data_IF_375828486522
#
_entry.id   IF_375828486522
#
_cell.length_a   1.000
_cell.length_b   1.000
_cell.length_c   1.000
_cell.angle_alpha   90.00
_cell.angle_beta   90.00
_cell.angle_gamma   90.00
#
_symmetry.space_group_name_H-M   'P 1'
#
loop_
_entity.id
_entity.type
_entity.pdbx_description
1 polymer ?
#
# COMPACT_ATOMS: atom_id res chain seq x y z
N UNK A 1 8.92 16.78 3.58
CA UNK A 1 10.36 16.51 2.67
C UNK A 1 11.95 17.05 3.43
N UNK A 2 11.27 18.41 3.45
CA UNK A 2 12.65 19.22 3.89
C UNK A 2 11.74 20.34 4.04
N UNK A 3 12.69 21.47 4.37
CA UNK A 3 12.57 22.69 3.75
C UNK A 3 14.17 23.31 3.38
N UNK A 4 14.63 24.35 2.94
CA UNK A 4 15.39 25.41 2.46
C UNK A 4 15.27 26.37 3.17
N UNK A 5 16.73 26.90 3.52
CA UNK A 5 16.82 27.70 4.69
C UNK A 5 17.76 28.64 3.51
N UNK A 6 17.19 29.95 2.75
CA UNK A 6 17.53 30.39 2.07
C UNK A 6 18.63 31.27 2.63
N UNK A 7 18.50 31.94 4.10
CA UNK A 7 19.56 32.44 5.15
C UNK A 7 20.55 32.20 5.30
N UNK A 8 20.35 30.95 5.76
CA UNK A 8 21.74 30.09 5.84
C UNK A 8 22.02 28.71 5.39
N UNK A 9 21.78 29.31 3.89
CA UNK A 9 21.69 28.47 2.80
C UNK A 9 22.16 26.91 2.98
N UNK A 10 21.25 26.26 4.10
CA UNK A 10 20.86 24.78 4.41
C UNK A 10 19.96 24.68 4.43
N UNK A 11 19.60 23.28 3.70
CA UNK A 11 18.68 22.10 3.60
C UNK A 11 18.40 21.69 4.57
N UNK A 12 17.43 21.44 5.44
CA UNK A 12 17.03 20.83 6.85
C UNK A 12 16.05 19.63 6.44
N UNK A 13 16.58 18.46 6.14
CA UNK A 13 15.19 17.24 5.77
C UNK A 13 15.05 17.29 7.11
N UNK A 14 13.90 16.52 7.12
CA UNK A 14 12.85 15.80 8.06
C UNK A 14 13.31 14.56 8.06
N UNK A 15 12.69 13.70 9.18
CA UNK A 15 13.03 12.62 9.62
C UNK A 15 12.72 11.31 8.51
N UNK A 16 11.64 11.65 8.05
CA UNK A 16 10.99 10.96 6.50
C UNK A 16 12.32 11.20 5.40
N UNK A 17 12.62 12.14 5.19
CA UNK A 17 13.39 12.18 4.03
C UNK A 17 14.87 11.33 4.81
N UNK A 18 15.24 11.69 5.98
CA UNK A 18 16.62 10.86 6.36
C UNK A 18 16.26 9.25 6.71
N UNK A 19 14.91 9.26 6.18
CA UNK A 19 14.55 7.34 6.73
C UNK A 19 15.01 7.39 5.06
N UNK A 20 14.25 7.69 3.76
CA UNK A 20 14.19 7.62 2.91
C UNK A 20 15.95 7.37 1.96
N UNK A 21 16.74 8.57 2.31
CA UNK A 21 18.06 9.12 1.91
C UNK A 21 18.91 7.66 2.57
N UNK A 22 18.56 7.06 3.76
CA UNK A 22 19.21 5.83 4.54
C UNK A 22 18.99 4.40 3.97
N UNK A 23 17.39 4.68 3.20
CA UNK A 23 16.65 3.19 2.41
C UNK A 23 17.76 3.27 1.45
N UNK A 24 18.01 4.73 0.88
CA UNK A 24 18.89 4.10 -1.32
C UNK A 24 20.05 4.18 -0.85
N UNK A 25 20.65 4.58 0.19
CA UNK A 25 22.07 4.05 0.86
C UNK A 25 21.95 2.45 1.06
N UNK A 26 21.06 1.86 1.57
CA UNK A 26 20.60 0.47 2.05
C UNK A 26 19.70 -0.51 1.36
N UNK A 27 19.61 -0.74 -0.25
CA UNK A 27 19.56 -1.09 -0.96
C UNK A 27 18.34 -2.96 -0.66
N UNK A 28 19.41 -3.20 -0.29
CA UNK A 28 19.46 -4.66 0.32
C UNK A 28 18.01 -4.86 1.66
N UNK A 29 18.01 -3.61 1.92
CA UNK A 29 16.96 -3.89 3.86
C UNK A 29 16.10 -3.33 3.58
N UNK A 30 14.95 -4.25 3.66
CA UNK A 30 13.35 -3.70 4.05
C UNK A 30 13.25 -2.77 4.85
N UNK A 31 12.48 -1.69 4.30
CA UNK A 31 12.53 -0.08 4.87
C UNK A 31 11.15 -0.33 4.97
N UNK A 32 10.74 0.25 6.19
CA UNK A 32 9.22 0.16 6.56
C UNK A 32 9.17 1.81 7.23
N UNK A 33 8.35 2.52 6.34
CA UNK A 33 8.12 3.94 6.69
C UNK A 33 6.74 3.77 7.57
N UNK A 34 6.21 3.80 8.54
CA UNK A 34 5.06 4.01 9.09
C UNK A 34 4.69 5.73 9.53
N UNK A 35 3.55 6.28 9.11
CA UNK A 35 2.39 7.11 9.26
C UNK A 35 1.58 7.28 9.52
N UNK A 36 1.76 7.82 11.08
CA UNK A 36 0.72 7.51 11.95
C UNK A 36 -0.29 8.67 11.70
N UNK A 37 -1.33 8.20 11.66
CA UNK A 37 -2.76 9.53 11.65
C UNK A 37 -3.15 9.75 10.37
N UNK A 38 -2.92 9.45 9.36
CA UNK A 38 -2.60 10.03 7.70
C UNK A 38 -3.62 10.99 7.60
N UNK A 39 -4.66 10.09 7.81
CA UNK A 39 -6.02 11.35 7.57
C UNK A 39 -6.47 12.30 8.46
N UNK A 40 -5.59 12.73 9.56
CA UNK A 40 -5.64 14.23 10.27
C UNK A 40 -5.68 15.35 9.12
N UNK A 41 -5.32 15.15 7.67
CA UNK A 41 -4.89 16.17 6.75
C UNK A 41 -5.37 15.33 5.68
N UNK A 42 -5.83 15.79 4.09
CA UNK A 42 -6.46 15.50 2.88
C UNK A 42 -4.66 14.42 2.65
N UNK A 43 -4.52 13.14 2.24
CA UNK A 43 -3.48 12.63 2.45
C UNK A 43 -3.30 13.15 0.63
N UNK A 44 -3.91 13.14 0.28
CA UNK A 44 -3.82 13.19 -1.69
C UNK A 44 -3.30 14.89 -1.27
N UNK A 45 -2.82 15.49 -0.18
CA UNK A 45 -2.56 16.68 -0.67
C UNK A 45 -1.04 17.07 -0.19
N UNK A 46 -0.85 16.42 1.09
CA UNK A 46 0.50 16.18 1.34
C UNK A 46 1.80 15.02 0.86
N UNK A 47 0.70 14.29 0.20
CA UNK A 47 1.37 12.57 0.01
C UNK A 47 1.32 12.73 -1.97
N UNK A 48 0.84 13.87 -2.46
CA UNK A 48 0.72 13.70 -4.24
C UNK A 48 2.03 13.37 -4.84
N UNK A 49 3.24 13.93 -4.66
CA UNK A 49 4.09 13.56 -4.94
C UNK A 49 4.33 11.59 -5.20
N UNK A 50 4.13 11.38 -3.62
CA UNK A 50 4.35 9.97 -3.74
C UNK A 50 3.60 9.17 -4.26
N UNK A 51 2.27 9.81 -4.43
CA UNK A 51 1.08 9.35 -5.29
C UNK A 51 1.29 9.29 -6.43
N UNK A 52 1.82 9.93 -7.04
CA UNK A 52 2.26 10.10 -8.30
C UNK A 52 3.59 9.17 -8.85
N UNK A 53 4.63 9.18 -8.03
CA UNK A 53 5.60 8.16 -8.38
C UNK A 53 4.83 6.76 -7.96
N UNK A 54 4.39 6.55 -7.26
CA UNK A 54 3.42 5.01 -7.09
C UNK A 54 2.63 4.83 -8.81
N UNK A 55 2.90 5.37 -10.09
CA UNK A 55 2.24 5.35 -11.27
C UNK A 55 3.45 5.00 -11.83
N UNK A 56 4.94 5.38 -11.82
CA UNK A 56 5.80 5.20 -12.33
C UNK A 56 6.47 3.50 -12.50
N UNK A 57 7.32 3.20 -13.14
CA UNK A 57 8.10 2.14 -13.41
C UNK A 57 9.17 2.28 -11.81
N UNK A 58 9.46 1.05 -11.31
CA UNK A 58 10.55 0.81 -9.71
C UNK A 58 11.81 2.37 -10.09
N UNK A 59 11.97 2.23 -11.08
CA UNK A 59 13.65 2.37 -11.64
C UNK A 59 13.61 4.40 -11.83
N UNK A 60 12.36 4.70 -11.53
CA UNK A 60 11.71 6.20 -11.83
C UNK A 60 10.97 6.87 -11.65
N UNK A 61 11.21 6.41 -9.85
CA UNK A 61 10.78 7.14 -8.91
C UNK A 61 11.50 8.40 -7.99
N UNK A 62 11.24 9.23 -9.17
CA UNK A 62 12.45 10.26 -8.49
C UNK A 62 11.59 11.78 -7.63
N UNK A 63 12.25 11.80 -6.46
CA UNK A 63 11.57 13.56 -5.72
C UNK A 63 12.86 14.16 -5.76
N UNK A 64 12.47 15.29 -6.27
CA UNK A 64 13.10 16.15 -6.26
C UNK A 64 12.84 17.25 -4.87
N UNK A 65 14.19 17.19 -4.24
CA UNK A 65 14.26 17.63 -2.81
C UNK A 65 13.77 19.62 -2.76
N UNK A 66 14.66 19.89 -3.77
CA UNK A 66 14.86 21.36 -3.60
C UNK A 66 15.60 22.08 -5.08
N UNK A 67 15.26 22.61 -5.55
CA UNK A 67 15.64 23.09 -6.60
C UNK A 67 17.08 23.84 -7.09
N UNK A 68 17.74 24.30 -5.78
CA UNK A 68 19.15 23.76 -5.96
C UNK A 68 20.17 22.74 -5.69
N UNK A 69 21.49 22.89 -6.49
CA UNK A 69 22.34 21.75 -5.83
C UNK A 69 22.71 21.93 -4.34
N UNK A 70 22.42 20.78 -3.37
CA UNK A 70 23.16 20.36 -2.15
C UNK A 70 24.35 20.05 -2.04
N UNK A 71 25.22 20.38 -1.71
CA UNK A 71 26.71 19.83 -1.15
C UNK A 71 26.69 19.56 0.23
N UNK A 72 27.76 18.93 0.66
CA UNK A 72 27.99 19.00 1.96
C UNK A 72 29.73 19.33 2.01
N UNK A 73 29.99 20.01 2.94
CA UNK A 73 31.07 20.45 3.27
C UNK A 73 31.69 19.79 4.64
N UNK A 74 32.64 19.55 4.22
CA UNK A 74 33.54 18.96 5.27
C UNK A 74 34.82 19.44 5.01
N UNK A 75 35.58 20.40 5.96
CA UNK A 75 37.29 20.48 6.33
C UNK A 75 37.44 21.49 4.87
N UNK A 76 36.64 22.39 4.26
CA UNK A 76 36.76 23.12 3.60
C UNK A 76 36.81 22.34 1.70
N UNK A 77 36.62 21.17 1.90
CA UNK A 77 36.16 20.68 0.76
C UNK A 77 34.73 20.10 0.62
N UNK A 78 34.23 20.40 -0.56
CA UNK A 78 32.97 19.97 -1.58
C UNK A 78 32.46 18.80 -2.08
N UNK A 79 31.44 18.01 -1.27
CA UNK A 79 31.50 16.89 -1.95
C UNK A 79 30.01 16.57 -2.00
N UNK A 80 29.61 15.69 -3.03
CA UNK A 80 28.46 15.75 -3.23
C UNK A 80 27.42 14.63 -2.39
N UNK A 81 26.28 14.40 -2.20
CA UNK A 81 25.41 13.62 -1.16
C UNK A 81 25.18 12.28 -2.22
N UNK A 82 25.82 10.98 -1.30
CA UNK A 82 26.19 9.41 -2.16
C UNK A 82 24.64 9.32 -2.75
N UNK A 83 23.30 9.42 -2.10
CA UNK A 83 22.16 8.80 -2.48
C UNK A 83 21.06 10.15 -3.42
N UNK A 84 22.37 11.21 -3.87
CA UNK A 84 21.45 12.22 -4.75
C UNK A 84 21.87 12.47 -5.75
N UNK A 85 21.25 11.91 -6.94
CA UNK A 85 20.90 12.50 -8.02
C UNK A 85 21.03 13.72 -8.11
N UNK A 86 21.58 14.62 -9.26
CA UNK A 86 22.24 15.89 -9.46
C UNK A 86 22.61 16.59 -8.71
N UNK A 87 22.61 15.93 -6.98
CA UNK A 87 22.85 16.34 -6.29
C UNK A 87 21.62 17.37 -5.56
N UNK A 88 20.15 16.96 -5.98
CA UNK A 88 19.41 17.66 -5.36
C UNK A 88 17.62 16.75 -5.59
N UNK A 89 18.34 15.65 -5.91
CA UNK A 89 17.28 14.47 -6.23
C UNK A 89 17.61 13.03 -6.18
N UNK A 90 16.45 12.90 -4.93
CA UNK A 90 16.21 11.17 -4.44
C UNK A 90 15.45 10.56 -4.99
N UNK A 91 16.49 9.34 -5.38
CA UNK A 91 15.43 8.35 -6.16
C UNK A 91 14.75 7.60 -4.79
N UNK A 92 13.66 7.15 -5.24
CA UNK A 92 12.50 6.52 -4.07
C UNK A 92 13.10 5.09 -3.98
N UNK A 93 13.88 4.03 -3.52
CA UNK A 93 14.63 2.38 -4.33
C UNK A 93 13.31 1.74 -3.27
N UNK A 94 13.09 0.72 -4.06
CA UNK A 94 11.84 -0.14 -3.93
C UNK A 94 12.03 -0.95 -3.05
N UNK A 95 13.01 -0.86 -2.29
CA UNK A 95 12.85 -1.39 -0.66
C UNK A 95 12.00 -0.77 0.40
N UNK A 96 12.00 0.44 -0.18
CA UNK A 96 10.58 0.92 1.22
C UNK A 96 9.22 1.01 1.04
N UNK A 97 8.59 0.20 1.94
CA UNK A 97 6.88 0.21 1.88
C UNK A 97 6.95 1.69 2.86
N UNK A 98 5.62 2.44 2.58
CA UNK A 98 4.78 3.13 3.60
C UNK A 98 3.71 2.35 3.78
N UNK A 99 3.39 2.48 5.61
CA UNK A 99 2.62 2.19 5.95
C UNK A 99 1.61 3.31 6.87
N UNK A 100 0.19 3.12 6.26
CA UNK A 100 -0.34 4.49 7.13
C UNK A 100 -0.96 3.86 7.90
N UNK A 101 -1.64 4.80 8.98
CA UNK A 101 -3.16 4.51 9.97
C UNK A 101 -3.48 5.82 9.64
N UNK A 102 -4.79 5.15 9.79
CA UNK A 102 -6.04 6.19 9.45
C UNK A 102 -6.91 6.05 10.22
N UNK A 103 -7.60 6.99 11.06
CA UNK A 103 -8.85 6.75 11.96
C UNK A 103 -9.88 6.76 11.18
N UNK A 104 -11.49 6.60 12.02
CA UNK A 104 -12.36 6.91 11.36
C UNK A 104 -13.37 7.55 12.34
N UNK A 105 -12.94 8.57 12.64
CA UNK A 105 -13.75 9.38 13.54
C UNK A 105 -14.08 10.91 12.64
N UNK A 106 -15.19 11.62 13.61
CA UNK A 106 -15.34 12.88 12.95
C UNK A 106 -14.38 14.07 12.58
N UNK A 107 -13.61 13.73 13.65
CA UNK A 107 -12.04 14.78 13.33
C UNK A 107 -11.20 14.52 12.22
N UNK A 108 -11.19 13.27 11.53
CA UNK A 108 -10.46 13.20 10.21
C UNK A 108 -11.11 13.42 8.61
N UNK A 109 -10.48 13.54 8.04
CA UNK A 109 -10.62 13.40 6.58
C UNK A 109 -11.05 11.97 5.72
N UNK A 110 -12.15 11.88 5.16
CA UNK A 110 -12.01 11.01 4.33
C UNK A 110 -11.28 10.49 3.74
N UNK A 111 -10.96 9.45 3.23
CA UNK A 111 -9.88 8.87 2.23
C UNK A 111 -10.15 8.84 1.01
N UNK A 112 -9.40 9.63 0.03
CA UNK A 112 -9.95 9.59 -1.50
C UNK A 112 -9.83 8.32 -2.33
N UNK A 113 -10.59 8.21 -3.80
CA UNK A 113 -10.60 7.23 -4.12
C UNK A 113 -9.00 7.28 -4.95
N UNK A 114 -8.19 8.70 -5.18
CA UNK A 114 -6.73 8.16 -5.64
C UNK A 114 -6.27 7.42 -4.46
N UNK A 115 -6.04 7.99 -2.82
CA UNK A 115 -5.27 6.93 -2.01
C UNK A 115 -5.73 5.67 -2.35
N UNK A 116 -6.95 5.19 -2.12
CA UNK A 116 -7.79 3.66 -2.14
C UNK A 116 -7.02 3.03 -3.51
N UNK A 117 -7.15 3.18 -4.83
CA UNK A 117 -6.48 2.95 -5.84
C UNK A 117 -5.18 2.42 -5.98
N UNK A 118 -4.07 3.29 -4.83
CA UNK A 118 -3.14 3.28 -4.68
C UNK A 118 -2.20 2.56 -3.39
N UNK A 119 -3.24 2.44 -2.51
CA UNK A 119 -3.08 1.71 -1.43
C UNK A 119 -3.44 0.22 -1.39
N UNK A 120 -2.78 -0.58 -0.08
CA UNK A 120 -3.77 -1.92 -0.43
C UNK A 120 -4.31 -1.50 1.54
N UNK A 121 -5.27 -1.56 1.87
CA UNK A 121 -6.69 -0.80 2.64
C UNK A 121 -6.51 -2.73 4.14
N UNK A 122 -6.21 -1.98 5.11
CA UNK A 122 -6.70 -3.43 6.35
C UNK A 122 -7.36 -2.60 7.10
N UNK A 123 -8.36 -2.99 7.53
CA UNK A 123 -10.10 -2.89 7.91
C UNK A 123 -9.71 -3.30 9.46
N UNK A 124 -9.38 -2.43 10.74
CA UNK A 124 -9.47 -3.50 12.00
C UNK A 124 -10.99 -2.85 12.35
N UNK A 125 -11.65 -3.94 12.57
CA UNK A 125 -13.10 -4.12 13.18
C UNK A 125 -12.99 -4.62 14.57
N UNK A 126 -12.52 -5.36 15.06
CA UNK A 126 -12.24 -5.98 16.31
C UNK A 126 -10.96 -5.82 16.98
N UNK A 127 -10.35 -5.66 18.49
CA UNK A 127 -9.50 -5.63 18.98
C UNK A 127 -8.61 -6.73 19.06
N UNK A 128 -7.40 -7.28 18.60
CA UNK A 128 -6.86 -8.08 18.50
C UNK A 128 -6.35 -8.52 19.90
N UNK A 129 -6.73 -9.92 20.52
CA UNK A 129 -6.13 -10.35 21.59
C UNK A 129 -4.90 -10.10 22.28
N UNK A 130 -4.61 -9.46 23.53
CA UNK A 130 -3.44 -9.05 24.08
C UNK A 130 -2.44 -10.73 24.25
N UNK A 131 -1.35 -10.39 23.14
CA UNK A 131 -0.10 -11.18 22.75
C UNK A 131 0.42 -11.44 24.49
N UNK A 132 0.24 -12.39 25.50
CA UNK A 132 0.57 -12.26 26.72
C UNK A 132 1.73 -13.66 27.14
N UNK A 133 2.25 -14.88 26.08
CA UNK A 133 2.31 -16.21 25.76
C UNK A 133 3.95 -15.32 24.96
N UNK A 134 4.82 -15.72 25.82
CA UNK A 134 6.21 -15.59 25.04
C UNK A 134 7.56 -16.44 25.59
N UNK A 135 6.37 -17.48 25.86
CA UNK A 135 7.59 -19.08 26.45
C UNK A 135 7.95 -19.79 25.41
N UNK A 136 7.14 -19.83 24.47
CA UNK A 136 7.98 -20.29 23.03
C UNK A 136 7.97 -19.28 21.69
N UNK A 137 8.88 -18.61 21.60
CA UNK A 137 9.50 -17.41 20.66
C UNK A 137 9.86 -18.41 19.41
N UNK A 138 9.24 -17.92 18.16
CA UNK A 138 9.36 -18.80 16.66
C UNK A 138 11.16 -18.03 16.48
N UNK A 139 12.05 -19.05 16.17
CA UNK A 139 13.42 -18.38 16.35
C UNK A 139 13.49 -17.51 14.50
N UNK A 140 13.70 -16.20 15.10
CA UNK A 140 14.31 -15.38 14.21
C UNK A 140 14.93 -15.46 13.10
N UNK A 141 14.04 -15.53 11.78
CA UNK A 141 14.88 -15.42 10.44
C UNK A 141 15.02 -13.90 9.68
N UNK A 142 16.10 -13.76 9.38
CA UNK A 142 16.31 -12.61 8.51
C UNK A 142 16.53 -12.55 6.98
N UNK A 143 15.70 -11.74 6.11
CA UNK A 143 15.62 -12.11 4.95
C UNK A 143 15.97 -10.71 4.37
N UNK A 144 17.07 -10.34 3.29
CA UNK A 144 17.01 -8.99 2.63
C UNK A 144 16.22 -9.25 1.90
N UNK A 145 15.95 -7.79 1.02
CA UNK A 145 14.48 -6.90 0.10
C UNK A 145 15.19 -7.90 -1.11
N UNK A 146 16.20 -8.42 -1.76
CA UNK A 146 16.20 -9.12 -3.20
C UNK A 146 15.42 -11.11 -2.56
N UNK A 147 15.91 -11.29 -1.54
CA UNK A 147 15.53 -12.70 -1.24
C UNK A 147 14.04 -12.51 -1.23
N UNK A 148 13.47 -11.35 -0.04
CA UNK A 148 12.16 -11.90 -0.14
C UNK A 148 11.63 -11.19 -2.05
N UNK A 149 11.84 -9.80 -2.75
CA UNK A 149 11.57 -9.80 -3.75
C UNK A 149 11.69 -11.15 -5.12
N UNK A 150 12.71 -12.04 -5.10
CA UNK A 150 12.89 -13.16 -5.85
C UNK A 150 11.73 -14.24 -5.55
N UNK A 151 11.37 -14.51 -3.93
CA UNK A 151 9.96 -14.95 -3.78
C UNK A 151 8.47 -14.69 -4.48
N UNK A 152 8.26 -13.19 -4.27
CA UNK A 152 7.47 -12.57 -4.92
C UNK A 152 7.67 -13.07 -6.51
N UNK A 153 8.96 -12.38 -6.91
CA UNK A 153 8.68 -12.67 -8.80
C UNK A 153 8.75 -14.16 -9.44
N UNK A 154 8.95 -15.30 -8.20
CA UNK A 154 8.34 -16.29 -8.56
C UNK A 154 7.30 -16.96 -7.99
N UNK A 155 6.34 -16.21 -6.92
CA UNK A 155 5.51 -16.94 -6.84
C UNK A 155 4.08 -16.25 -7.84
N UNK A 156 4.44 -15.10 -8.46
CA UNK A 156 3.95 -14.60 -10.20
C UNK A 156 4.08 -15.17 -10.87
N UNK A 157 5.39 -15.66 -11.10
CA UNK A 157 5.73 -16.74 -12.08
C UNK A 157 5.03 -17.93 -12.53
N UNK A 158 5.16 -18.39 -11.43
CA UNK A 158 4.71 -20.20 -11.18
C UNK A 158 3.22 -20.16 -10.76
N UNK A 159 2.55 -19.42 -10.64
CA UNK A 159 1.16 -19.00 -10.12
C UNK A 159 -0.05 -19.13 -11.60
N UNK A 160 -1.02 -19.77 -11.38
CA UNK A 160 -1.90 -20.09 -12.12
C UNK A 160 -2.80 -19.66 -12.18
N UNK A 161 -3.38 -18.48 -10.98
CA UNK A 161 -4.70 -18.04 -10.98
C UNK A 161 -4.66 -16.75 -12.44
N UNK A 162 -5.95 -16.92 -13.17
CA UNK A 162 -6.13 -16.21 -14.09
C UNK A 162 -7.30 -15.06 -13.35
N UNK A 163 -7.47 -13.57 -13.40
CA UNK A 163 -7.94 -12.64 -12.92
C UNK A 163 -9.40 -12.64 -13.59
N UNK A 164 -8.88 -12.21 -15.28
CA UNK A 164 -9.36 -12.40 -16.22
C UNK A 164 -10.74 -12.95 -16.43
N UNK A 165 -10.37 -14.40 -16.36
CA UNK A 165 -11.08 -15.33 -16.98
C UNK A 165 -11.71 -16.14 -15.81
N UNK A 166 -11.74 -15.61 -14.45
CA UNK A 166 -12.20 -16.19 -13.38
C UNK A 166 -14.04 -15.38 -13.28
N UNK A 167 -14.73 -16.57 -13.29
CA UNK A 167 -16.39 -16.44 -13.18
C UNK A 167 -17.00 -15.46 -12.02
N UNK A 168 -15.68 -15.95 -10.77
CA UNK A 168 -16.14 -15.14 -9.15
C UNK A 168 -15.75 -13.73 -9.87
N UNK A 169 -14.60 -13.51 -10.52
CA UNK A 169 -14.41 -12.09 -10.28
C UNK A 169 -15.31 -11.39 -11.26
N UNK A 170 -15.53 -11.66 -12.59
CA UNK A 170 -16.81 -11.51 -13.19
C UNK A 170 -18.16 -10.67 -12.93
N UNK A 171 -18.34 -11.67 -11.96
CA UNK A 171 -19.78 -11.81 -10.92
C UNK A 171 -19.44 -10.60 -10.26
N UNK A 172 -19.02 -10.33 -9.30
CA UNK A 172 -18.66 -9.51 -8.61
C UNK A 172 -18.38 -7.86 -9.01
N UNK A 173 -17.49 -7.72 -10.02
CA UNK A 173 -17.37 -6.37 -11.21
C UNK A 173 -19.05 -5.96 -11.65
N UNK A 174 -19.38 -6.93 -12.05
CA UNK A 174 -21.02 -7.09 -12.40
C UNK A 174 -21.48 -6.37 -11.56
N UNK A 175 -21.92 -6.97 -9.97
CA UNK A 175 -22.32 -6.40 -9.18
C UNK A 175 -22.21 -5.11 -8.41
N UNK A 176 -21.01 -4.68 -8.66
CA UNK A 176 -20.02 -3.25 -8.38
C UNK A 176 -20.19 -2.44 -9.77
N UNK A 177 -20.40 -2.18 -10.96
CA UNK A 177 -20.86 -1.92 -12.01
C UNK A 177 -22.38 -0.60 -11.23
N UNK A 178 -22.83 -0.67 -10.97
CA UNK A 178 -23.64 0.52 -10.63
C UNK A 178 -23.40 1.62 -9.79
N UNK A 179 -22.21 1.15 -9.02
CA UNK A 179 -21.38 2.44 -8.39
C UNK A 179 -20.11 2.97 -8.59
N UNK A 180 -20.30 2.56 -10.26
CA UNK A 180 -18.92 3.01 -10.92
C UNK A 180 -17.29 2.81 -10.29
N UNK A 181 -17.79 1.11 -9.90
CA UNK A 181 -16.58 0.30 -9.51
C UNK A 181 -15.99 -0.72 -10.81
N UNK A 182 -15.59 -0.67 -11.64
CA UNK A 182 -15.34 -1.20 -12.95
C UNK A 182 -13.23 -1.81 -12.61
N UNK A 183 -13.13 -3.19 -12.62
CA UNK A 183 -11.65 -3.64 -12.72
C UNK A 183 -10.85 -3.57 -13.98
N UNK A 184 -10.64 -2.18 -14.22
CA UNK A 184 -9.44 -2.33 -15.31
C UNK A 184 -8.39 -3.55 -15.16
N UNK A 185 -7.67 -3.34 -16.48
CA UNK A 185 -6.38 -4.01 -15.92
C UNK A 185 -5.32 -4.25 -14.74
N UNK A 186 -5.20 -2.82 -14.29
CA UNK A 186 -4.70 -3.01 -13.12
C UNK A 186 -4.58 -3.61 -11.78
N UNK A 187 -6.33 -3.60 -11.60
CA UNK A 187 -6.52 -4.16 -10.31
C UNK A 187 -7.13 -5.99 -11.13
N UNK A 188 -7.19 -5.95 -12.19
CA UNK A 188 -7.11 -7.47 -12.36
C UNK A 188 -5.71 -7.92 -11.88
N UNK A 189 -4.41 -7.21 -12.57
CA UNK A 189 -3.35 -7.68 -12.41
C UNK A 189 -2.91 -7.95 -10.97
N UNK A 190 -2.92 -7.04 -9.99
CA UNK A 190 -3.08 -6.71 -8.50
C UNK A 190 -4.16 -8.34 -7.91
N UNK A 191 -4.79 -7.96 -8.23
CA UNK A 191 -5.79 -9.69 -7.98
C UNK A 191 -5.18 -10.90 -8.25
N UNK A 192 -4.71 -10.99 -9.36
CA UNK A 192 -4.09 -11.93 -9.94
C UNK A 192 -2.57 -12.17 -9.12
N UNK A 193 -1.48 -10.80 -9.34
CA UNK A 193 -0.31 -10.92 -8.26
C UNK A 193 -0.40 -11.54 -6.85
N UNK A 194 -1.70 -10.68 -6.36
CA UNK A 194 -1.74 -10.92 -4.83
C UNK A 194 -2.83 -12.71 -4.73
N UNK A 195 -3.48 -13.03 -5.35
CA UNK A 195 -3.97 -14.39 -4.90
C UNK A 195 -2.48 -15.47 -5.46
N UNK A 196 -2.07 -15.41 -6.53
CA UNK A 196 -0.80 -16.58 -6.73
C UNK A 196 0.45 -16.07 -5.24
N UNK A 197 0.54 -14.96 -5.06
CA UNK A 197 1.80 -14.64 -4.07
C UNK A 197 0.74 -15.69 -2.45
N UNK A 198 -0.16 -15.34 -2.39
CA UNK A 198 -0.72 -15.88 -0.90
C UNK A 198 -0.91 -17.30 -1.36
N UNK A 199 -0.95 -18.03 -2.35
CA UNK A 199 -1.29 -19.35 -2.58
C UNK A 199 0.19 -19.92 -2.42
N UNK A 200 1.02 -19.24 -2.88
CA UNK A 200 2.50 -19.58 -2.33
C UNK A 200 3.13 -19.55 -0.75
N UNK A 201 2.77 -18.81 0.04
CA UNK A 201 2.54 -18.58 1.12
C UNK A 201 2.15 -20.07 2.05
N UNK A 202 0.93 -20.61 1.21
CA UNK A 202 0.46 -21.41 2.16
C UNK A 202 0.37 -23.26 1.32
N UNK A 203 1.03 -23.42 0.93
CA UNK A 203 1.70 -24.77 -0.56
C UNK A 203 0.95 -25.92 0.25
N UNK A 204 0.67 -26.29 1.78
CA UNK A 204 -0.08 -27.42 1.66
C UNK A 204 -1.18 -27.11 2.09
N UNK A 205 -1.87 -25.93 1.50
CA UNK A 205 -3.70 -25.10 2.05
C UNK A 205 -4.06 -25.11 0.90
N UNK A 206 -5.89 -25.53 0.56
CA UNK A 206 -6.35 -25.01 -0.42
C UNK A 206 -6.90 -23.24 -0.24
N UNK A 207 -5.80 -21.95 -0.58
CA UNK A 207 -6.42 -20.86 -0.01
C UNK A 207 -7.03 -19.86 -0.76
N UNK A 208 -7.09 -20.83 -2.11
CA UNK A 208 -7.53 -19.34 -3.14
C UNK A 208 -8.63 -18.35 -3.15
N UNK A 209 -9.84 -19.58 -2.72
CA UNK A 209 -10.78 -18.32 -1.98
C UNK A 209 -11.17 -17.37 -1.09
N UNK A 210 -10.10 -17.78 -0.28
CA UNK A 210 -9.70 -17.08 0.89
C UNK A 210 -8.96 -15.56 0.37
N UNK A 211 -7.70 -16.09 -0.47
CA UNK A 211 -6.72 -14.87 -1.57
C UNK A 211 -8.10 -13.79 -1.71
N UNK A 212 -8.70 -14.65 -2.37
CA UNK A 212 -9.71 -13.75 -3.27
C UNK A 212 -10.61 -12.92 -2.79
N UNK A 213 -11.46 -13.58 -1.46
CA UNK A 213 -12.30 -12.34 -0.90
C UNK A 213 -11.30 -11.52 -0.40
N UNK A 214 -10.13 -11.97 0.38
CA UNK A 214 -9.25 -10.78 1.10
C UNK A 214 -9.04 -9.58 -0.14
N UNK A 215 -8.59 -9.88 -1.19
CA UNK A 215 -8.29 -9.02 -2.55
C UNK A 215 -9.46 -8.45 -2.68
N UNK A 216 -10.12 -8.67 -2.91
CA UNK A 216 -11.89 -8.00 -3.41
C UNK A 216 -12.10 -6.80 -2.09
N UNK A 217 -12.35 -7.90 -0.79
CA UNK A 217 -12.46 -7.01 0.37
C UNK A 217 -11.72 -5.44 0.48
N UNK A 218 -10.12 -5.86 0.44
CA UNK A 218 -9.27 -4.57 0.63
C UNK A 218 -9.31 -3.69 -0.89
N UNK A 219 -9.47 -4.20 -2.30
CA UNK A 219 -9.02 -3.59 -3.13
C UNK A 219 -10.44 -2.61 -3.73
N UNK A 220 -11.33 -3.23 -3.31
CA UNK A 220 -12.62 -3.06 -4.67
C UNK A 220 -13.80 -3.14 -3.86
N UNK A 221 -14.31 -3.89 -2.58
CA UNK A 221 -15.57 -3.36 -1.68
C UNK A 221 -15.57 -2.67 -0.72
N UNK A 222 -14.14 -2.53 -0.06
CA UNK A 222 -13.50 -1.22 0.51
C UNK A 222 -14.14 0.13 0.04
N UNK A 223 -14.18 0.40 -1.40
CA UNK A 223 -14.75 1.23 -2.10
C UNK A 223 -16.36 1.79 -1.52
N UNK A 224 -16.78 0.86 -1.29
CA UNK A 224 -18.66 0.93 -1.28
C UNK A 224 -18.95 1.89 -0.09
N UNK A 225 -17.63 2.11 0.63
CA UNK A 225 -17.43 2.97 2.16
C UNK A 225 -17.96 4.84 1.61
N UNK A 226 -17.71 4.91 0.68
CA UNK A 226 -18.15 6.31 0.29
C UNK A 226 -19.05 6.76 -1.08
N UNK A 227 -19.75 5.31 -1.23
CA UNK A 227 -20.99 5.52 -2.31
C UNK A 227 -21.91 5.50 -1.50
N UNK A 228 -23.48 6.05 -1.74
CA UNK A 228 -25.00 5.42 -1.48
C UNK A 228 -25.28 4.21 -2.24
N UNK A 229 -25.64 3.60 -0.94
CA UNK A 229 -26.02 2.12 -1.72
C UNK A 229 -27.65 2.05 -1.04
N UNK A 230 -28.33 2.15 -2.22
CA UNK A 230 -29.80 2.65 -2.80
C UNK A 230 -30.46 1.15 -1.83
N UNK A 231 -30.01 -0.60 -2.01
CA UNK A 231 -30.70 -1.59 -2.14
C UNK A 231 -29.59 -2.51 -1.38
N UNK A 232 -29.08 -1.98 -0.49
CA UNK A 232 -27.77 -3.19 0.76
C UNK A 232 -28.16 -4.56 0.82
N UNK A 233 -29.61 -4.92 1.18
CA UNK A 233 -30.12 -6.29 1.25
C UNK A 233 -30.40 -7.12 0.34
N UNK A 234 -30.16 -6.00 -0.51
CA UNK A 234 -29.71 -7.29 -2.11
C UNK A 234 -28.44 -7.26 -2.53
N UNK A 235 -27.93 -6.08 -2.10
CA UNK A 235 -26.42 -6.39 -2.23
C UNK A 235 -26.00 -7.56 -1.37
N UNK A 236 -26.06 -7.45 -0.09
CA UNK A 236 -26.01 -8.37 1.20
C UNK A 236 -26.23 -9.90 0.19
N UNK A 237 -27.02 -10.18 -0.44
CA UNK A 237 -27.61 -11.64 -0.97
C UNK A 237 -27.19 -11.89 -1.74
N UNK A 238 -26.82 -10.98 -2.57
CA UNK A 238 -25.88 -11.61 -4.07
C UNK A 238 -24.60 -11.59 -3.46
N UNK A 239 -23.92 -11.29 -2.35
CA UNK A 239 -22.55 -11.42 -1.95
C UNK A 239 -22.41 -12.84 -1.42
N UNK A 240 -23.88 -12.61 -0.56
CA UNK A 240 -23.51 -14.52 0.10
C UNK A 240 -23.61 -15.33 -0.62
N UNK A 241 -24.75 -15.49 -2.08
CA UNK A 241 -24.78 -16.29 -2.91
C UNK A 241 -23.19 -16.84 -3.67
N UNK A 242 -22.49 -15.74 -3.64
CA UNK A 242 -20.74 -16.07 -3.80
C UNK A 242 -19.49 -16.57 -2.77
N UNK A 243 -20.31 -16.57 -1.68
CA UNK A 243 -19.85 -17.11 -0.54
C UNK A 243 -18.42 -16.23 0.04
N UNK A 244 -19.16 -15.30 -0.30
CA UNK A 244 -17.74 -13.87 0.04
C UNK A 244 -18.32 -13.10 1.82
N UNK A 245 -18.20 -14.47 2.47
CA UNK A 245 -18.54 -13.58 3.58
C UNK A 245 -17.74 -12.66 4.26
N UNK A 246 -16.37 -12.23 4.60
CA UNK A 246 -15.74 -11.45 4.83
C UNK A 246 -16.57 -10.13 4.00
N UNK A 247 -16.52 -10.06 2.71
CA UNK A 247 -16.77 -9.08 1.88
C UNK A 247 -19.00 -8.78 2.37
N UNK A 248 -19.49 -10.14 2.78
CA UNK A 248 -21.03 -9.59 3.45
C UNK A 248 -20.88 -8.77 4.71
N UNK A 249 -20.05 -9.39 5.55
CA UNK A 249 -19.59 -8.69 6.90
C UNK A 249 -19.37 -7.29 6.68
N UNK A 250 -19.04 -6.67 5.77
CA UNK A 250 -18.23 -5.44 5.53
C UNK A 250 -19.59 -4.55 5.15
N UNK A 251 -19.96 -5.10 4.08
CA UNK A 251 -21.38 -4.50 3.30
C UNK A 251 -22.55 -4.13 4.66
N UNK A 252 -22.81 -5.20 5.82
CA UNK A 252 -23.36 -4.92 6.49
C UNK A 252 -23.12 -3.84 7.65
N UNK A 253 -22.11 -3.24 7.64
CA UNK A 253 -21.72 -2.07 8.35
C UNK A 253 -21.79 -1.29 7.79
N UNK A 254 -21.88 -0.54 6.85
CA UNK A 254 -21.79 0.62 5.88
C UNK A 254 -23.00 1.21 5.93
N UNK A 255 -23.75 1.17 6.95
CA UNK A 255 -24.82 1.95 7.58
C UNK A 255 -25.30 2.25 9.17
N UNK A 256 -24.22 1.54 9.51
CA UNK A 256 -24.28 1.30 11.48
C UNK A 256 -23.32 2.41 11.87
N UNK A 257 -22.54 3.81 11.16
CA UNK A 257 -22.02 4.71 11.58
C UNK A 257 -22.63 5.83 11.29
#
# INVERSE_FOLDING_TARGET
LGYYNEFSMKYTPKKFTLALYKAALNKEICTFILLDEMNLSRIEYYFSDFLSLMENEEGQRDIKLVNIKLTKKENETESEYLALDYSNTLKVPSNVWFIGTANRDESTFVISDKVYDRAHTMNFTKRAPKVRNYSDPISQRYFDYNTINELFIKAKKEGDFDAENSQLIKNVETLLAPFNISFGNRILKQIEDFVNIYKACFKDKNVEDQAIEKILLSKVVAKLEVKAIDDKEKLEMEFEKLNLNQCVDFIRRLDNE
#
